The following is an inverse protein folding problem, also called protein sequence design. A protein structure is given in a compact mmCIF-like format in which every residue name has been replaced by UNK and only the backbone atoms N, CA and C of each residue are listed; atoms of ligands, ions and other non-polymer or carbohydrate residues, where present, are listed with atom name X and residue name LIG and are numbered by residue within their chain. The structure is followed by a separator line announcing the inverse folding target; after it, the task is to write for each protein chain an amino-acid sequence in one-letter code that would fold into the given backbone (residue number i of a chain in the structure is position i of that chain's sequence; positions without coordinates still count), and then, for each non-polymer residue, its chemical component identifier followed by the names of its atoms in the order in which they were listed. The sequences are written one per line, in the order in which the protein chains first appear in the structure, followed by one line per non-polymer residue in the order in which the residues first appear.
data_IF_454416072146
#
_entry.id   IF_454416072146
#
_cell.length_a   1.000
_cell.length_b   1.000
_cell.length_c   1.000
_cell.angle_alpha   90.00
_cell.angle_beta   90.00
_cell.angle_gamma   90.00
#
_symmetry.space_group_name_H-M   'P 1'
#
loop_
_entity.id
_entity.type
_entity.pdbx_description
1 polymer ?
#
# COMPACT_ATOMS: atom_id res chain seq x y z
N UNK A 1 35.17 11.14 -3.25
CA UNK A 1 35.09 11.71 -4.38
C UNK A 1 33.38 10.07 -5.01
N UNK A 2 33.37 8.96 -5.02
CA UNK A 2 32.45 8.26 -5.68
C UNK A 2 31.39 8.25 -4.67
N UNK A 3 32.02 8.23 -3.08
CA UNK A 3 30.93 8.48 -2.10
C UNK A 3 29.77 9.84 -2.46
N UNK A 4 30.50 10.79 -2.33
CA UNK A 4 29.71 12.13 -2.74
C UNK A 4 29.17 12.25 -4.02
N UNK A 5 29.57 11.93 -5.01
CA UNK A 5 29.24 12.18 -6.52
C UNK A 5 27.53 11.15 -6.05
N UNK A 6 27.17 9.76 -5.61
CA UNK A 6 26.39 9.34 -5.31
C UNK A 6 25.58 9.35 -4.43
N UNK A 7 25.50 10.61 -3.32
CA UNK A 7 25.01 11.25 -2.33
C UNK A 7 23.84 11.48 -2.24
N UNK A 8 23.43 12.09 -3.63
CA UNK A 8 21.99 12.48 -4.00
C UNK A 8 20.83 10.88 -3.52
N UNK A 9 21.69 9.95 -3.88
CA UNK A 9 20.57 8.36 -3.68
C UNK A 9 20.98 7.68 -2.46
N UNK A 10 21.87 8.58 -1.49
CA UNK A 10 21.54 7.99 -0.21
C UNK A 10 20.90 8.12 0.62
N UNK A 11 19.31 7.82 0.98
CA UNK A 11 18.20 8.15 1.75
C UNK A 11 18.41 8.20 2.56
N UNK A 12 19.27 7.10 3.05
CA UNK A 12 19.36 6.58 4.38
C UNK A 12 20.50 7.01 5.28
N UNK A 13 21.19 8.04 4.51
CA UNK A 13 22.33 8.85 5.24
C UNK A 13 23.56 7.74 6.01
N UNK A 14 23.76 6.68 5.11
CA UNK A 14 24.37 5.80 5.34
C UNK A 14 26.30 6.60 5.52
N UNK A 15 27.23 5.96 6.25
CA UNK A 15 28.06 6.71 6.15
C UNK A 15 29.57 5.75 5.72
N UNK A 16 30.25 6.15 4.73
CA UNK A 16 31.59 5.20 4.15
C UNK A 16 31.54 4.59 5.59
N UNK A 17 31.79 3.48 5.39
CA UNK A 17 32.91 2.21 6.57
C UNK A 17 33.40 1.84 5.80
N UNK A 18 35.00 1.02 6.93
CA UNK A 18 35.39 0.14 6.24
C UNK A 18 35.60 -1.18 5.77
N UNK A 19 34.09 -1.66 6.35
CA UNK A 19 33.56 -2.51 6.20
C UNK A 19 32.76 -2.87 4.69
N UNK A 20 32.47 -1.76 4.35
CA UNK A 20 31.69 -1.31 3.07
C UNK A 20 32.23 -1.73 1.86
N UNK A 21 32.39 -3.20 1.55
CA UNK A 21 33.10 -3.91 0.31
C UNK A 21 31.94 -3.38 -1.18
N UNK A 22 32.62 -1.86 -1.28
CA UNK A 22 31.89 -2.00 -2.92
C UNK A 22 32.56 -2.63 -4.06
N UNK A 23 31.80 -3.50 -4.75
CA UNK A 23 32.66 -4.02 -6.38
C UNK A 23 32.47 -3.59 -7.05
N UNK A 24 31.14 -2.25 -7.27
CA UNK A 24 30.97 -1.33 -8.55
C UNK A 24 29.89 -0.44 -8.28
N UNK A 25 29.79 0.52 -8.35
CA UNK A 25 29.18 1.71 -8.25
C UNK A 25 27.21 0.99 -8.38
N UNK A 26 27.07 0.28 -8.93
CA UNK A 26 25.41 0.02 -8.85
C UNK A 26 25.33 -0.69 -7.33
N UNK A 27 26.71 -1.15 -6.92
CA UNK A 27 26.50 -2.27 -5.64
C UNK A 27 26.31 -0.98 -4.52
N UNK A 28 26.70 0.06 -4.93
CA UNK A 28 27.13 1.50 -3.66
C UNK A 28 25.61 1.83 -3.68
N UNK A 29 24.63 2.06 -4.91
CA UNK A 29 23.61 2.13 -4.75
C UNK A 29 22.18 1.87 -4.72
N UNK A 30 22.49 0.18 -4.37
CA UNK A 30 21.80 -0.92 -3.88
C UNK A 30 21.96 -0.83 -2.50
N UNK A 31 23.30 -0.57 -1.97
CA UNK A 31 23.80 -0.38 -0.39
C UNK A 31 23.28 0.66 -0.02
N UNK A 32 22.78 1.88 -0.46
CA UNK A 32 21.86 3.03 0.12
C UNK A 32 20.91 2.84 0.12
N UNK A 33 19.86 2.06 -0.20
CA UNK A 33 18.65 1.75 -0.45
C UNK A 33 18.13 0.74 0.32
N UNK A 34 19.23 -0.29 0.97
CA UNK A 34 18.84 -1.51 1.83
C UNK A 34 18.83 -1.21 3.24
N UNK A 35 18.14 -1.28 4.13
CA UNK A 35 18.12 -1.47 5.52
C UNK A 35 19.59 -2.01 5.87
N UNK A 36 20.45 -1.95 6.96
CA UNK A 36 21.24 -2.82 7.55
C UNK A 36 21.02 -4.47 7.37
N UNK A 37 22.35 -5.16 7.05
CA UNK A 37 22.26 -6.26 6.96
C UNK A 37 21.14 -7.25 7.77
N UNK A 38 21.12 -6.64 8.99
CA UNK A 38 20.51 -7.58 10.28
C UNK A 38 19.01 -7.22 10.19
N UNK A 39 18.56 -6.18 9.51
CA UNK A 39 17.29 -6.12 9.14
C UNK A 39 16.52 -6.35 8.18
N UNK A 40 17.62 -6.79 7.56
CA UNK A 40 16.95 -7.62 5.99
C UNK A 40 16.38 -9.43 6.29
N UNK A 41 14.71 -9.04 6.24
CA UNK A 41 14.21 -10.16 5.80
C UNK A 41 14.63 -11.21 5.30
N UNK A 42 14.41 -13.02 5.63
CA UNK A 42 15.04 -13.83 5.03
C UNK A 42 14.24 -14.00 3.75
N UNK A 43 14.55 -14.74 2.84
CA UNK A 43 14.24 -15.16 1.49
C UNK A 43 13.92 -16.76 2.09
N UNK A 44 12.56 -17.46 1.91
CA UNK A 44 12.17 -18.46 1.98
C UNK A 44 11.24 -19.29 1.05
N UNK A 45 11.37 -20.19 0.77
CA UNK A 45 10.68 -21.17 0.00
C UNK A 45 9.24 -21.48 -0.30
N UNK A 46 8.80 -19.49 -0.03
CA UNK A 46 7.45 -19.44 -0.27
C UNK A 46 7.42 -19.11 -2.01
N UNK A 47 6.07 -19.57 -2.36
CA UNK A 47 5.48 -19.75 -3.94
C UNK A 47 5.68 -18.05 -3.89
N UNK A 48 6.16 -17.51 -5.36
CA UNK A 48 5.77 -16.08 -5.23
C UNK A 48 4.11 -15.97 -5.68
N UNK A 49 3.86 -14.51 -4.67
CA UNK A 49 2.96 -13.87 -4.79
C UNK A 49 2.31 -13.42 -6.27
N UNK A 50 1.28 -14.18 -6.34
CA UNK A 50 0.95 -14.19 -8.26
C UNK A 50 0.44 -12.59 -8.61
N UNK A 51 -0.19 -11.89 -7.36
CA UNK A 51 -1.30 -10.70 -7.52
C UNK A 51 -1.74 -10.45 -6.19
N UNK A 52 -1.95 -9.20 -5.91
CA UNK A 52 -2.53 -8.50 -4.66
C UNK A 52 -3.66 -7.55 -5.59
N UNK A 53 -4.11 -6.82 -5.03
CA UNK A 53 -5.22 -5.66 -5.43
C UNK A 53 -4.34 -4.19 -5.83
N UNK A 54 -5.01 -3.39 -6.01
CA UNK A 54 -4.63 -2.29 -6.98
C UNK A 54 -4.53 -1.13 -6.17
N UNK A 55 -4.37 -0.15 -5.75
CA UNK A 55 -3.98 1.03 -4.67
C UNK A 55 -5.70 1.55 -4.68
N UNK A 56 -6.71 1.52 -5.55
CA UNK A 56 -7.86 1.90 -6.08
C UNK A 56 -8.85 1.00 -5.34
N UNK A 57 -8.82 -0.72 -5.56
CA UNK A 57 -8.97 -1.75 -5.01
C UNK A 57 -9.18 -1.95 -3.49
N UNK A 58 -8.16 -1.65 -3.12
CA UNK A 58 -7.37 -1.50 -1.90
C UNK A 58 -8.52 -0.06 -1.24
N UNK A 59 -8.53 1.10 -1.53
CA UNK A 59 -9.12 1.90 -0.96
C UNK A 59 -10.57 1.90 -0.87
N UNK A 60 -11.12 1.09 -2.07
CA UNK A 60 -12.29 1.05 -1.99
C UNK A 60 -13.22 -0.14 -1.10
N UNK A 61 -12.06 -0.92 -0.76
CA UNK A 61 -12.29 -1.91 0.14
C UNK A 61 -11.93 -1.09 1.77
N UNK A 62 -11.33 -0.02 1.75
CA UNK A 62 -11.62 0.94 2.93
C UNK A 62 -9.98 1.21 3.87
N UNK A 63 -9.30 0.77 2.66
CA UNK A 63 -7.72 1.14 2.71
C UNK A 63 -7.45 2.19 2.89
N UNK A 64 -6.35 2.47 3.89
CA UNK A 64 -5.76 3.91 3.97
C UNK A 64 -4.74 4.07 3.46
N UNK A 65 -4.54 4.66 2.55
CA UNK A 65 -2.31 4.97 2.17
C UNK A 65 -2.53 5.94 2.94
N UNK A 66 -1.24 6.20 3.39
CA UNK A 66 -0.36 7.57 4.20
C UNK A 66 1.04 7.30 4.02
N UNK A 67 1.17 8.66 3.75
CA UNK A 67 3.08 8.70 3.86
C UNK A 67 3.91 7.91 5.03
N UNK A 68 4.82 7.40 4.89
CA UNK A 68 5.37 6.53 6.24
C UNK A 68 6.47 7.89 6.53
N UNK A 69 7.28 7.59 7.59
CA UNK A 69 8.11 8.65 8.15
C UNK A 69 9.77 7.84 8.10
N UNK A 70 9.63 6.93 7.35
CA UNK A 70 11.50 6.54 6.93
C UNK A 70 11.33 6.73 5.81
N UNK A 71 13.11 7.00 5.09
CA UNK A 71 13.27 7.08 4.09
C UNK A 71 13.71 6.17 3.30
N UNK A 72 14.01 4.66 4.09
CA UNK A 72 13.96 3.33 3.67
C UNK A 72 12.77 2.77 2.68
N UNK A 73 12.71 2.69 1.53
CA UNK A 73 12.04 2.20 0.62
C UNK A 73 11.22 0.80 0.59
N UNK A 74 11.95 0.21 1.54
CA UNK A 74 11.41 -1.04 2.31
C UNK A 74 10.56 -1.17 3.58
N UNK A 75 10.36 -0.34 4.17
CA UNK A 75 9.96 0.15 5.43
C UNK A 75 8.59 0.04 5.11
N UNK A 76 7.83 -0.60 4.80
CA UNK A 76 6.54 -0.52 4.52
C UNK A 76 6.11 -1.50 5.61
N UNK A 77 4.26 -0.91 5.77
CA UNK A 77 3.91 -1.25 7.41
C UNK A 77 1.95 -1.65 7.08
N UNK A 78 1.56 -2.41 6.84
CA UNK A 78 0.31 -2.57 7.01
C UNK A 78 -0.38 -2.69 8.83
N UNK A 79 -1.06 -1.95 9.18
CA UNK A 79 -1.45 -2.38 10.51
C UNK A 79 -3.13 -1.40 10.83
N UNK A 80 -4.20 -2.18 11.09
CA UNK A 80 -5.31 -1.74 11.59
C UNK A 80 -6.01 -0.98 9.88
N UNK A 81 -5.59 -1.21 8.69
CA UNK A 81 -6.28 -0.71 7.42
C UNK A 81 -6.05 0.15 7.08
N UNK A 82 -4.62 0.37 7.30
CA UNK A 82 -3.70 1.80 7.07
C UNK A 82 -2.21 1.26 6.76
N UNK A 83 -2.17 1.44 5.18
CA UNK A 83 -1.11 1.22 4.40
C UNK A 83 0.42 2.26 4.85
N UNK A 84 1.19 2.01 5.33
CA UNK A 84 2.45 3.08 5.57
C UNK A 84 3.34 3.20 4.73
N UNK A 85 3.43 3.53 3.23
CA UNK A 85 4.82 3.78 2.90
C UNK A 85 5.51 4.59 2.74
N UNK A 86 6.58 4.67 2.38
CA UNK A 86 7.84 5.96 2.07
C UNK A 86 7.34 5.98 0.44
N UNK A 87 7.86 7.98 0.77
CA UNK A 87 7.72 8.37 -0.35
C UNK A 87 8.63 7.88 -1.44
N UNK A 88 8.15 7.48 -2.87
CA UNK A 88 8.69 7.04 -4.09
C UNK A 88 8.32 8.31 -5.23
N UNK A 89 10.09 8.51 -5.68
CA UNK A 89 9.60 9.60 -6.64
C UNK A 89 9.86 9.10 -7.93
N UNK A 90 9.18 9.48 -9.25
CA UNK A 90 9.13 8.26 -10.28
C UNK A 90 9.56 9.86 -11.42
N UNK A 91 10.36 9.82 -12.10
CA UNK A 91 11.02 10.68 -12.79
C UNK A 91 11.83 10.14 -13.86
N UNK A 92 12.77 10.93 -14.97
CA UNK A 92 12.79 10.27 -16.56
C UNK A 92 14.56 9.45 -16.42
N UNK A 93 15.30 9.54 -14.91
CA UNK A 93 16.15 8.36 -14.07
C UNK A 93 15.84 6.98 -13.95
N UNK A 94 14.32 7.15 -13.49
CA UNK A 94 13.77 6.05 -12.76
C UNK A 94 13.95 4.62 -13.49
N UNK A 95 13.43 4.45 -14.62
CA UNK A 95 13.60 3.35 -15.35
C UNK A 95 14.90 2.88 -15.43
N UNK A 96 16.07 3.77 -16.22
CA UNK A 96 17.20 3.22 -16.18
C UNK A 96 17.70 3.10 -14.87
N UNK A 97 17.50 3.86 -14.06
CA UNK A 97 17.89 3.08 -12.64
C UNK A 97 17.67 2.22 -11.93
N UNK A 98 15.90 1.99 -11.97
CA UNK A 98 15.44 0.46 -11.41
C UNK A 98 15.97 -0.36 -12.14
N UNK A 99 15.71 -0.80 -13.45
CA UNK A 99 16.18 -1.72 -14.41
C UNK A 99 18.18 -1.97 -14.03
N UNK A 100 18.89 -1.43 -13.88
CA UNK A 100 19.77 -1.79 -13.69
C UNK A 100 20.11 -2.34 -12.19
N UNK A 101 19.29 -1.95 -11.28
CA UNK A 101 19.18 -2.60 -10.14
C UNK A 101 18.64 -4.11 -10.06
N UNK A 102 17.42 -4.05 -10.87
CA UNK A 102 16.95 -5.25 -10.88
C UNK A 102 17.78 -6.15 -11.48
N UNK A 103 18.73 -5.85 -13.33
CA UNK A 103 19.27 -6.64 -13.73
C UNK A 103 20.55 -7.06 -12.44
N UNK A 104 21.18 -6.02 -11.65
CA UNK A 104 22.17 -6.60 -10.52
C UNK A 104 21.79 -7.53 -9.82
N UNK A 105 20.44 -7.26 -9.30
CA UNK A 105 19.91 -8.20 -8.28
C UNK A 105 19.76 -9.70 -8.73
N UNK A 106 19.23 -9.74 -10.19
CA UNK A 106 18.78 -10.80 -11.14
C UNK A 106 20.20 -11.99 -11.11
N UNK A 107 21.49 -11.21 -11.66
CA UNK A 107 22.44 -11.70 -11.81
C UNK A 107 23.31 -11.96 -10.42
N UNK A 108 23.39 -11.05 -10.00
CA UNK A 108 24.29 -11.54 -8.56
C UNK A 108 24.09 -11.74 -7.10
N UNK A 109 22.43 -11.16 -6.79
CA UNK A 109 21.70 -11.36 -5.26
C UNK A 109 20.53 -11.79 -5.37
N UNK A 110 21.00 -12.86 -6.08
CA UNK A 110 19.36 -13.45 -6.91
C UNK A 110 18.59 -14.41 -5.00
N UNK A 111 19.57 -14.60 -4.07
CA UNK A 111 19.00 -14.58 -2.85
C UNK A 111 18.78 -14.00 -1.84
N UNK A 112 19.17 -12.21 -2.47
CA UNK A 112 18.78 -10.91 -1.96
C UNK A 112 17.68 -10.07 -2.62
N UNK A 113 16.72 -10.45 -3.48
CA UNK A 113 16.48 -10.02 -4.39
C UNK A 113 15.48 -8.75 -3.89
N UNK A 114 15.76 -7.61 -3.18
CA UNK A 114 14.93 -7.15 -2.05
C UNK A 114 14.14 -6.08 -3.00
N UNK A 115 14.87 -4.88 -3.67
CA UNK A 115 14.61 -4.02 -4.77
C UNK A 115 13.48 -4.50 -5.62
N UNK A 116 13.70 -6.29 -6.33
CA UNK A 116 12.56 -6.47 -7.24
C UNK A 116 11.45 -7.07 -6.61
N UNK A 117 11.69 -7.51 -5.51
CA UNK A 117 10.09 -7.74 -4.34
C UNK A 117 9.78 -6.60 -4.26
N UNK A 118 9.98 -5.27 -4.28
CA UNK A 118 9.63 -4.14 -4.24
C UNK A 118 8.86 -3.37 -5.37
N UNK A 119 9.61 -3.80 -6.36
CA UNK A 119 9.27 -3.25 -7.81
C UNK A 119 7.92 -4.00 -7.76
N UNK A 120 8.16 -5.35 -8.05
CA UNK A 120 6.61 -6.35 -8.35
C UNK A 120 5.52 -5.91 -7.10
N UNK A 121 5.62 -5.47 -5.73
CA UNK A 121 4.73 -4.95 -4.96
C UNK A 121 3.90 -3.64 -5.72
N UNK A 122 4.92 -2.60 -6.52
CA UNK A 122 4.32 -1.60 -7.03
C UNK A 122 3.75 -1.66 -8.22
N UNK A 123 4.07 -2.65 -9.23
CA UNK A 123 3.10 -3.60 -10.33
C UNK A 123 1.82 -3.86 -9.52
N UNK A 124 1.77 -4.72 -8.54
CA UNK A 124 0.53 -5.11 -7.70
C UNK A 124 -0.43 -3.64 -7.18
N UNK A 125 -0.22 -2.55 -6.97
CA UNK A 125 -0.47 -1.75 -6.36
C UNK A 125 -0.96 -0.81 -7.42
N UNK A 126 -0.11 -0.47 -8.98
CA UNK A 126 -0.38 0.26 -9.79
C UNK A 126 -0.39 -0.18 -10.72
N UNK A 127 -1.73 -0.13 -11.06
CA UNK A 127 -2.45 -1.25 -12.55
C UNK A 127 -3.21 0.29 -13.46
N UNK A 128 -3.54 0.90 -12.45
CA UNK A 128 -4.48 1.82 -13.77
C UNK A 128 -3.87 3.42 -13.37
N UNK A 129 -3.91 4.25 -14.27
CA UNK A 129 -3.57 5.50 -14.03
C UNK A 129 -4.39 6.21 -12.99
N UNK A 130 -5.20 5.91 -12.23
CA UNK A 130 -6.00 6.13 -11.06
C UNK A 130 -5.67 5.58 -10.11
N UNK A 131 -4.56 4.35 -10.20
CA UNK A 131 -3.96 4.00 -8.56
C UNK A 131 -3.04 4.76 -8.82
N UNK A 132 -2.12 5.48 -9.88
CA UNK A 132 -1.09 6.60 -9.93
C UNK A 132 -1.72 7.88 -9.06
N UNK A 133 -2.79 8.66 -9.43
CA UNK A 133 -3.50 9.52 -9.19
C UNK A 133 -3.83 9.46 -7.41
N UNK A 134 -4.08 8.66 -7.11
CA UNK A 134 -4.79 7.93 -5.70
C UNK A 134 -2.78 8.25 -4.96
N UNK A 135 -2.12 7.43 -5.24
CA UNK A 135 -1.18 7.20 -4.65
C UNK A 135 -0.05 9.08 -4.51
N UNK A 136 -0.57 9.24 -5.68
CA UNK A 136 0.51 11.09 -5.65
C UNK A 136 -0.81 12.23 -4.56
N UNK A 137 -1.97 11.73 -4.23
CA UNK A 137 -2.89 12.60 -3.72
C UNK A 137 -2.86 12.15 -2.15
N UNK A 138 -2.07 10.78 -1.76
CA UNK A 138 -2.16 10.56 -0.59
C UNK A 138 -0.41 10.64 0.22
N UNK A 139 0.32 11.36 -1.02
CA UNK A 139 1.45 11.72 -0.56
C UNK A 139 2.56 10.59 -0.98
N UNK A 140 2.34 9.43 -0.92
CA UNK A 140 3.19 7.97 -1.13
C UNK A 140 4.05 8.30 -2.36
N UNK A 141 3.04 8.63 -3.52
CA UNK A 141 4.13 8.97 -4.92
C UNK A 141 4.65 10.23 -5.18
N UNK A 142 5.51 10.82 -5.76
CA UNK A 142 5.89 12.00 -6.17
C UNK A 142 6.18 11.51 -7.96
N UNK A 143 5.26 11.96 -8.48
CA UNK A 143 5.23 12.12 -10.39
C UNK A 143 5.67 13.00 -10.89
N UNK A 144 6.81 13.00 -11.60
CA UNK A 144 7.59 14.10 -12.07
C UNK A 144 8.12 13.60 -13.56
N UNK A 145 7.29 12.50 -14.31
CA UNK A 145 7.13 12.55 -15.42
C UNK A 145 5.94 13.44 -16.21
N UNK A 146 5.33 13.79 -15.61
CA UNK A 146 4.42 15.10 -16.01
C UNK A 146 3.22 14.43 -16.46
N UNK A 147 2.87 13.29 -16.98
CA UNK A 147 1.27 12.38 -16.83
C UNK A 147 1.48 10.94 -15.95
N UNK A 148 0.28 10.76 -15.47
CA UNK A 148 0.09 9.27 -14.88
C UNK A 148 0.09 7.98 -15.36
N UNK A 149 0.10 8.06 -16.64
CA UNK A 149 0.02 7.22 -17.97
C UNK A 149 1.30 6.83 -17.95
N UNK A 150 2.29 7.40 -18.12
CA UNK A 150 3.64 7.28 -18.12
C UNK A 150 3.90 6.59 -16.60
N UNK A 151 3.98 6.89 -15.69
CA UNK A 151 4.01 6.21 -14.36
C UNK A 151 3.91 5.31 -14.41
N UNK A 152 2.38 4.70 -14.65
CA UNK A 152 1.86 3.85 -14.68
C UNK A 152 2.99 2.58 -15.79
N UNK A 153 2.71 3.12 -17.02
CA UNK A 153 3.70 2.69 -17.85
C UNK A 153 5.46 2.39 -17.63
N UNK A 154 5.62 2.97 -16.78
CA UNK A 154 7.16 2.67 -16.25
C UNK A 154 7.02 1.30 -15.33
N UNK A 155 6.44 2.25 -14.45
CA UNK A 155 6.25 0.74 -13.64
C UNK A 155 5.88 -0.72 -14.36
N UNK A 156 4.58 -0.66 -14.57
CA UNK A 156 4.54 -2.13 -15.51
C UNK A 156 5.23 -2.57 -16.41
N UNK A 157 6.82 -1.86 -17.37
CA UNK A 157 7.52 -1.81 -17.98
C UNK A 157 8.81 -2.36 -16.97
N UNK A 158 8.94 -1.90 -15.67
CA UNK A 158 10.02 -2.22 -14.61
C UNK A 158 9.55 -3.84 -14.23
N UNK A 159 8.00 -4.44 -14.20
CA UNK A 159 7.31 -5.56 -14.18
C UNK A 159 7.85 -6.41 -14.89
N UNK A 160 8.45 -5.97 -16.21
CA UNK A 160 8.71 -6.94 -17.67
C UNK A 160 9.69 -7.86 -17.39
N UNK A 161 9.93 -8.91 -17.73
CA UNK A 161 10.96 -9.46 -17.73
C UNK A 161 11.82 -10.09 -16.26
N UNK A 162 10.98 -9.95 -15.41
CA UNK A 162 11.49 -10.29 -14.05
C UNK A 162 11.41 -11.44 -13.99
N UNK A 163 12.89 -12.67 -13.66
CA UNK A 163 12.33 -13.97 -12.87
C UNK A 163 12.35 -13.90 -11.27
N UNK A 164 10.81 -14.38 -11.05
CA UNK A 164 9.95 -14.18 -9.68
C UNK A 164 10.27 -15.50 -9.60
N UNK A 165 10.90 -16.01 -8.65
CA UNK A 165 11.31 -17.67 -7.87
C UNK A 165 10.40 -17.68 -6.69
N UNK A 166 10.32 -16.58 -5.96
CA UNK A 166 10.23 -16.53 -4.42
C UNK A 166 10.14 -14.70 -4.18
N UNK A 167 9.61 -14.62 -2.58
CA UNK A 167 9.86 -13.50 -2.14
C UNK A 167 10.04 -13.66 -0.84
N UNK A 168 10.18 -12.22 0.02
CA UNK A 168 11.19 -12.30 1.13
C UNK A 168 9.72 -12.77 2.03
N UNK A 169 10.27 -12.86 3.28
CA UNK A 169 9.29 -13.34 4.21
C UNK A 169 8.43 -12.63 4.09
N UNK A 170 8.94 -11.08 4.58
CA UNK A 170 7.96 -9.67 5.52
C UNK A 170 6.68 -9.44 4.27
N UNK A 171 7.41 -9.51 3.08
CA UNK A 171 6.63 -9.24 1.62
C UNK A 171 5.27 -10.42 1.78
N UNK A 172 5.79 -11.75 1.86
CA UNK A 172 4.96 -12.88 1.36
C UNK A 172 3.74 -12.56 2.48
N UNK A 173 3.91 -12.05 4.09
CA UNK A 173 3.48 -11.65 4.98
C UNK A 173 2.30 -10.75 4.45
N UNK A 174 3.10 -9.97 4.40
CA UNK A 174 2.50 -8.65 3.92
C UNK A 174 1.33 -8.30 2.66
N UNK A 175 1.64 -9.58 2.03
CA UNK A 175 0.50 -9.39 0.72
C UNK A 175 -0.04 -10.57 1.19
N UNK A 176 0.08 -11.59 2.10
CA UNK A 176 -1.25 -11.66 2.67
C UNK A 176 -2.33 -11.33 3.36
N UNK A 177 -1.44 -10.67 4.16
CA UNK A 177 -2.73 -9.45 5.16
C UNK A 177 -3.66 -8.38 4.04
N UNK A 178 -2.84 -8.06 2.99
CA UNK A 178 -3.56 -7.05 2.09
C UNK A 178 -4.70 -8.01 1.83
N UNK A 179 -4.67 -9.46 1.21
CA UNK A 179 -5.52 -10.08 1.09
C UNK A 179 -6.59 -10.63 1.83
N UNK A 180 -6.20 -10.81 3.06
CA UNK A 180 -7.56 -10.71 3.68
C UNK A 180 -8.21 -9.83 4.39
N UNK A 181 -7.54 -8.53 4.15
CA UNK A 181 -8.37 -7.08 4.64
C UNK A 181 -9.48 -7.02 3.45
N UNK A 182 -9.11 -7.36 1.78
CA UNK A 182 -9.49 -6.92 1.35
C UNK A 182 -10.66 -8.40 1.23
N UNK A 183 -10.63 -9.56 1.05
CA UNK A 183 -11.70 -10.56 1.13
C UNK A 183 -12.63 -10.51 2.08
N UNK A 184 -12.46 -9.05 3.25
CA UNK A 184 -13.27 -9.33 4.46
C UNK A 184 -14.23 -8.34 4.39
N UNK A 185 -15.39 -8.89 4.00
CA UNK A 185 -17.43 -8.18 3.42
C UNK A 185 -17.02 -7.11 4.50
N UNK A 186 -17.28 -7.32 6.13
CA UNK A 186 -16.95 -5.96 6.62
C UNK A 186 -16.97 -5.08 6.65
N UNK A 187 -15.08 -4.95 5.94
CA UNK A 187 -14.26 -3.56 5.58
C UNK A 187 -14.70 -2.79 4.31
N UNK A 188 -15.27 -3.91 3.69
CA UNK A 188 -16.87 -3.09 2.57
C UNK A 188 -17.64 -2.32 2.79
N UNK A 189 -18.47 -3.42 3.56
CA UNK A 189 -19.86 -2.92 3.79
C UNK A 189 -19.28 -1.64 4.71
N UNK A 190 -18.27 -1.46 5.60
CA UNK A 190 -18.04 -0.04 6.50
C UNK A 190 -17.91 1.19 5.38
N UNK A 191 -16.58 0.58 4.12
CA UNK A 191 -16.76 1.70 3.45
C UNK A 191 -17.40 2.42 2.59
N UNK A 192 -18.09 1.28 1.99
CA UNK A 192 -19.45 1.97 1.53
C UNK A 192 -20.14 2.75 2.32
N UNK A 193 -20.48 2.00 3.42
CA UNK A 193 -21.36 2.90 4.44
C UNK A 193 -20.99 4.35 4.52
N UNK A 194 -19.44 4.16 4.62
CA UNK A 194 -18.98 5.60 5.00
C UNK A 194 -18.83 6.13 4.23
N UNK A 195 -18.57 5.96 2.70
CA UNK A 195 -18.54 6.54 1.36
C UNK A 195 -20.45 7.72 0.88
N UNK A 196 -20.96 6.53 0.99
CA UNK A 196 -22.50 6.45 0.70
C UNK A 196 -23.41 7.69 1.39
N UNK A 197 -22.77 7.76 2.67
CA UNK A 197 -23.98 7.92 3.83
C UNK A 197 -23.39 8.89 4.79
N UNK A 198 -22.06 8.57 4.65
CA UNK A 198 -21.03 9.70 5.93
C UNK A 198 -20.10 10.50 5.29
N UNK A 199 -20.60 11.44 3.86
CA UNK A 199 -19.63 11.54 2.88
C UNK A 199 -19.69 13.23 3.50
N UNK A 200 -21.04 13.54 3.19
CA UNK A 200 -21.16 15.35 3.52
C UNK A 200 -22.37 15.55 4.70
N UNK A 201 -21.96 16.32 5.25
CA UNK A 201 -23.10 17.11 6.15
C UNK A 201 -24.48 16.99 6.17
N UNK A 202 -24.99 17.03 4.98
CA UNK A 202 -26.64 17.09 4.69
C UNK A 202 -26.40 15.52 4.74
N UNK A 203 -25.99 14.75 3.65
CA UNK A 203 -25.70 13.32 3.98
C UNK A 203 -25.88 12.17 5.17
N UNK A 204 -25.57 12.97 6.08
CA UNK A 204 -25.14 12.52 7.88
C UNK A 204 -26.62 13.01 8.18
N UNK A 205 -26.93 14.30 8.30
CA UNK A 205 -28.35 14.62 9.00
C UNK A 205 -29.10 13.48 8.38
N UNK A 206 -29.88 13.53 6.70
CA UNK A 206 -30.73 12.69 5.96
C UNK A 206 -30.53 11.07 6.69
N UNK A 207 -29.01 10.60 6.59
CA UNK A 207 -29.34 8.98 7.39
C UNK A 207 -29.65 9.35 8.59
N UNK A 208 -29.19 10.20 9.82
CA UNK A 208 -29.97 10.02 11.07
C UNK A 208 -31.53 10.39 11.27
N UNK A 209 -31.75 11.41 10.66
CA UNK A 209 -33.03 11.18 10.07
C UNK A 209 -33.78 9.91 9.64
N UNK A 210 -33.75 9.43 9.09
CA UNK A 210 -34.17 7.79 8.60
C UNK A 210 -34.20 7.52 9.94
N UNK A 211 -32.92 7.15 10.56
CA UNK A 211 -32.94 6.52 11.68
C UNK A 211 -33.30 6.64 12.37
N UNK A 212 -34.05 7.57 12.57
CA UNK A 212 -35.02 8.10 14.25
C UNK A 212 -36.17 7.56 13.63
N UNK A 213 -36.48 7.60 12.55
CA UNK A 213 -38.14 7.09 11.80
C UNK A 213 -37.97 5.82 12.03
N UNK A 214 -37.37 5.11 11.14
CA UNK A 214 -37.26 3.88 11.50
C UNK A 214 -37.44 3.41 12.85
N UNK A 215 -37.00 4.02 14.12
CA UNK A 215 -37.20 3.67 15.40
C UNK A 215 -38.30 4.01 15.54
N UNK A 216 -38.68 5.17 15.60
CA UNK A 216 -40.27 5.31 15.85
C UNK A 216 -41.21 4.46 15.18
N UNK A 217 -41.11 4.26 13.76
CA UNK A 217 -42.13 3.62 13.26
C UNK A 217 -41.92 1.69 13.81
N UNK A 218 -41.27 1.27 14.06
CA UNK A 218 -40.57 -0.03 15.02
C UNK A 218 -41.44 -0.01 16.12
N UNK A 219 -41.32 1.23 17.17
CA UNK A 219 -41.75 1.32 18.58
C UNK A 219 -43.13 1.31 18.05
N UNK A 220 -43.75 2.16 17.36
CA UNK A 220 -45.65 2.25 16.58
C UNK A 220 -45.58 1.08 16.56
N UNK A 221 -45.01 -0.32 15.75
CA UNK A 221 -45.25 -1.10 15.17
C UNK A 221 -45.37 -2.27 16.11
N UNK A 222 -44.52 -1.55 17.77
CA UNK A 222 -44.49 -2.94 18.85
C UNK A 222 -45.90 -1.98 19.43
N UNK A 223 -46.20 -1.27 19.61
CA UNK A 223 -47.32 -0.81 20.58
C UNK A 223 -48.88 -1.15 20.02
N UNK A 224 -48.68 -1.23 18.62
CA UNK A 224 -49.96 -1.36 18.00
C UNK A 224 -50.70 -2.95 17.98
N UNK A 225 -49.21 -3.84 17.88
CA UNK A 225 -49.24 -5.17 17.92
C UNK A 225 -49.32 -5.87 19.15
N UNK A 226 -49.13 -4.90 20.66
CA UNK A 226 -48.90 -5.58 21.54
C UNK A 226 -49.56 -4.13 22.60
N UNK A 227 -50.67 -3.71 22.57
CA UNK A 227 -51.63 -2.94 23.33
C UNK A 227 -51.04 -3.07 24.83
N UNK A 228 -50.35 -2.46 24.90
CA UNK A 228 -50.58 -2.62 26.72
C UNK A 228 -51.87 -2.40 26.88
N UNK A 229 -52.62 -3.90 27.84
CA UNK A 229 -53.75 -4.07 28.35
C UNK A 229 -53.59 -3.50 29.97
N UNK A 230 -53.84 -2.19 29.90
CA UNK A 230 -53.81 -1.53 30.88
C UNK A 230 -55.27 -1.90 31.81
N UNK A 231 -55.13 -2.64 32.77
CA UNK A 231 -55.72 -3.52 33.80
C UNK A 231 -56.49 -2.41 34.32
N UNK A 232 -57.43 -1.96 33.90
CA UNK A 232 -58.93 -0.51 34.50
C UNK A 232 -59.74 -2.00 34.87
N UNK A 233 -59.23 -2.57 36.08
CA UNK A 233 -60.45 -3.01 37.14
C UNK A 233 -61.68 -1.86 37.47
N UNK A 234 -62.37 -2.42 37.03
CA UNK A 234 -63.99 -2.10 37.47
C UNK A 234 -63.41 -1.29 39.11
N UNK A 235 -64.28 -0.09 39.35
CA UNK A 235 -65.88 0.80 40.05
C UNK A 235 -66.34 1.56 39.55
#
# INVERSE_FOLDING_TARGET
MTFDYFQFYNTQNITESPHLKMKHFLDLLRTFWLPPSEKLPKRDNHEPVKHVYSATQLQDAGLKFRKGLSNCLFDINFKKGVLKMPLITLDNSSETLYRNLLALEQCHYSDKAYITDYVILLGFLITTDNDVKLLVRKGVMANLLGNDDEAKDLVKKLCTNIVYVNMNSDYHVFCRELKAFYKKPWNRWQATLRRDYFSTPWRIVSTIAAVILLLLTFLQTIYTMFPIKGSNRVC
#
